data_IF_347464669092
#
_entry.id   IF_347464669092
#
_cell.length_a   1.000
_cell.length_b   1.000
_cell.length_c   1.000
_cell.angle_alpha   90.00
_cell.angle_beta   90.00
_cell.angle_gamma   90.00
#
_symmetry.space_group_name_H-M   'P 1'
#
loop_
_entity.id
_entity.type
_entity.pdbx_description
1 polymer ?
#
# COMPACT_ATOMS: atom_id res chain seq x y z
N UNK A 1 -28.34 -35.67 -2.26
CA UNK A 1 -27.25 -34.73 -1.81
C UNK A 1 -26.07 -34.81 -2.53
N UNK A 2 -26.04 -33.58 -3.34
CA UNK A 2 -24.72 -33.55 -4.69
C UNK A 2 -23.20 -33.73 -4.12
N UNK A 3 -22.83 -34.71 -4.17
CA UNK A 3 -21.23 -34.32 -3.33
C UNK A 3 -20.35 -33.47 -4.44
N UNK A 4 -20.30 -32.61 -3.62
CA UNK A 4 -19.56 -31.39 -4.26
C UNK A 4 -18.13 -31.72 -4.24
N UNK A 5 -17.48 -31.79 -5.04
CA UNK A 5 -15.99 -32.47 -5.32
C UNK A 5 -15.35 -31.70 -4.91
N UNK A 6 -14.81 -31.45 -3.74
CA UNK A 6 -14.06 -30.79 -2.44
C UNK A 6 -13.01 -30.27 -3.48
N UNK A 7 -12.01 -30.80 -4.50
CA UNK A 7 -10.86 -30.64 -5.20
C UNK A 7 -11.21 -29.51 -5.76
N UNK A 8 -12.35 -30.09 -7.05
CA UNK A 8 -12.88 -28.66 -7.72
C UNK A 8 -12.98 -27.68 -7.05
N UNK A 9 -13.76 -27.59 -6.07
CA UNK A 9 -14.38 -26.22 -5.07
C UNK A 9 -12.85 -25.86 -4.63
N UNK A 10 -12.02 -26.24 -4.14
CA UNK A 10 -10.70 -25.63 -3.51
C UNK A 10 -9.92 -25.08 -4.76
N UNK A 11 -10.12 -25.66 -6.09
CA UNK A 11 -9.61 -25.16 -7.33
C UNK A 11 -10.07 -23.79 -7.50
N UNK A 12 -11.50 -24.06 -7.28
CA UNK A 12 -12.35 -22.48 -7.96
C UNK A 12 -12.31 -21.57 -6.81
N UNK A 13 -11.96 -21.90 -5.15
CA UNK A 13 -11.93 -21.18 -4.42
C UNK A 13 -10.46 -20.15 -4.76
N UNK A 14 -9.55 -20.92 -4.71
CA UNK A 14 -8.10 -20.23 -5.04
C UNK A 14 -7.80 -19.69 -6.19
N UNK A 15 -8.64 -19.67 -7.53
CA UNK A 15 -8.93 -18.85 -9.02
C UNK A 15 -9.84 -17.75 -8.69
N UNK A 16 -11.18 -17.32 -7.46
CA UNK A 16 -11.54 -16.55 -7.06
C UNK A 16 -10.84 -15.61 -6.21
N UNK A 17 -9.73 -15.89 -5.62
CA UNK A 17 -8.97 -15.22 -4.59
C UNK A 17 -7.42 -14.75 -5.22
N UNK A 18 -7.41 -15.63 -6.12
CA UNK A 18 -5.99 -15.21 -6.97
C UNK A 18 -7.58 -13.52 -8.29
N UNK A 19 -8.13 -14.22 -8.60
CA UNK A 19 -9.17 -12.87 -9.06
C UNK A 19 -9.29 -11.84 -8.29
N UNK A 20 -9.68 -11.79 -6.82
CA UNK A 20 -9.94 -10.56 -5.94
C UNK A 20 -8.84 -10.25 -5.46
N UNK A 21 -7.41 -10.92 -5.09
CA UNK A 21 -6.30 -10.51 -5.44
C UNK A 21 -5.74 -9.61 -6.54
N UNK A 22 -5.91 -9.70 -7.39
CA UNK A 22 -5.54 -9.23 -8.56
C UNK A 22 -6.45 -8.19 -8.96
N UNK A 23 -7.56 -8.22 -8.95
CA UNK A 23 -8.66 -6.98 -9.70
C UNK A 23 -8.61 -5.75 -8.07
N UNK A 24 -8.04 -6.09 -6.87
CA UNK A 24 -7.77 -5.19 -5.82
C UNK A 24 -6.47 -4.19 -5.97
N UNK A 25 -5.50 -5.06 -6.46
CA UNK A 25 -4.14 -4.79 -6.87
C UNK A 25 -4.50 -3.61 -8.07
N UNK A 26 -5.48 -4.24 -9.24
CA UNK A 26 -5.43 -3.13 -10.28
C UNK A 26 -6.20 -2.52 -9.77
N UNK A 27 -7.19 -2.59 -8.95
CA UNK A 27 -8.59 -1.31 -8.65
C UNK A 27 -7.18 -0.40 -7.50
N UNK A 28 -6.01 -0.91 -7.23
CA UNK A 28 -5.24 0.46 -6.25
C UNK A 28 -4.43 1.21 -7.43
N UNK A 29 -3.70 0.41 -8.24
CA UNK A 29 -2.97 0.81 -9.05
C UNK A 29 -3.14 1.33 -10.51
N UNK A 30 -4.76 1.49 -10.66
CA UNK A 30 -5.08 2.04 -12.38
C UNK A 30 -5.13 3.54 -11.82
N UNK A 31 -4.38 4.26 -10.90
CA UNK A 31 -4.60 5.50 -10.93
C UNK A 31 -3.44 6.32 -10.50
N UNK A 32 -2.31 5.80 -9.70
CA UNK A 32 -1.28 5.77 -9.16
C UNK A 32 0.19 5.34 -9.68
N UNK A 33 0.41 5.75 -10.81
CA UNK A 33 2.07 5.47 -11.17
C UNK A 33 2.10 6.90 -11.33
N UNK A 34 3.67 7.47 -10.56
CA UNK A 34 3.63 8.70 -10.40
C UNK A 34 4.97 8.98 -9.03
N UNK A 35 5.73 10.54 -9.45
CA UNK A 35 6.33 10.65 -8.19
C UNK A 35 5.42 11.72 -7.59
N UNK A 36 5.16 11.53 -6.27
CA UNK A 36 4.62 12.94 -5.10
C UNK A 36 5.20 13.44 -4.67
N UNK A 37 5.91 14.72 -5.14
CA UNK A 37 6.25 16.00 -4.52
C UNK A 37 5.21 16.66 -2.82
N UNK A 38 5.62 16.09 -2.22
CA UNK A 38 4.72 17.04 -1.13
C UNK A 38 5.34 18.66 -1.37
N UNK A 39 4.90 19.75 -0.98
CA UNK A 39 5.28 20.76 -1.34
C UNK A 39 6.57 20.99 -0.05
N UNK A 40 7.14 21.85 0.00
CA UNK A 40 8.25 22.26 1.00
C UNK A 40 7.31 22.67 2.53
N UNK A 41 6.52 23.54 2.46
CA UNK A 41 5.21 23.42 3.43
C UNK A 41 4.67 22.96 4.18
N UNK A 42 4.36 21.64 3.17
CA UNK A 42 3.24 20.21 3.58
C UNK A 42 3.77 19.34 3.90
N UNK A 43 3.93 18.82 4.66
CA UNK A 43 3.78 17.31 4.81
C UNK A 43 2.86 16.30 4.73
N UNK A 44 2.90 15.24 4.59
CA UNK A 44 1.24 14.49 4.28
C UNK A 44 1.91 13.09 5.85
N UNK A 45 0.84 13.06 6.43
CA UNK A 45 1.07 11.47 7.27
C UNK A 45 0.74 9.98 6.41
N UNK A 46 1.36 9.00 6.16
CA UNK A 46 1.07 7.98 5.70
C UNK A 46 1.28 6.81 6.34
N UNK A 47 -0.08 5.45 6.54
CA UNK A 47 -0.32 4.72 6.45
C UNK A 47 -0.20 3.40 5.68
N UNK A 48 0.87 2.24 5.49
CA UNK A 48 0.97 1.23 4.72
C UNK A 48 0.32 0.05 5.80
N UNK A 49 -0.64 -0.40 5.08
CA UNK A 49 -1.30 -1.42 5.39
C UNK A 49 -0.27 -2.80 5.27
N UNK A 50 0.10 -3.70 5.90
CA UNK A 50 0.46 -4.89 5.64
C UNK A 50 -0.53 -6.06 6.22
N UNK A 51 -0.21 -7.22 5.98
CA UNK A 51 -0.94 -8.81 6.76
C UNK A 51 -0.92 -8.40 7.83
N UNK A 52 -1.44 -8.29 8.56
CA UNK A 52 -1.14 -8.30 10.44
C UNK A 52 -0.78 -6.98 10.79
N UNK A 53 -0.28 -6.43 10.22
CA UNK A 53 0.98 -4.98 10.52
C UNK A 53 0.23 -3.98 10.18
N UNK A 54 -0.13 -2.76 9.98
CA UNK A 54 -0.06 -1.42 9.75
C UNK A 54 1.49 -0.27 10.18
N UNK A 55 1.95 0.30 9.27
CA UNK A 55 3.04 1.38 9.45
C UNK A 55 2.58 2.13 9.25
N UNK A 56 2.86 3.23 10.32
CA UNK A 56 1.94 4.52 10.00
C UNK A 56 3.63 5.52 10.15
N UNK A 57 3.71 6.31 8.98
CA UNK A 57 4.89 7.20 8.44
C UNK A 57 4.45 8.58 8.64
N UNK A 58 4.97 9.36 9.38
CA UNK A 58 4.91 10.57 9.80
C UNK A 58 5.69 11.78 8.82
N UNK A 59 4.97 12.95 8.73
CA UNK A 59 6.17 13.99 8.22
C UNK A 59 6.32 13.53 6.64
N UNK A 60 5.61 12.58 5.94
CA UNK A 60 6.28 12.20 4.54
C UNK A 60 6.56 13.51 3.48
N UNK A 61 7.57 13.76 3.31
CA UNK A 61 7.79 14.82 2.09
C UNK A 61 7.96 14.26 0.50
N UNK A 62 7.53 12.86 0.30
CA UNK A 62 7.49 12.25 -1.33
C UNK A 62 7.53 11.01 -0.99
N UNK A 63 6.53 10.16 -2.13
CA UNK A 63 6.27 9.11 -2.16
C UNK A 63 6.81 8.79 -4.12
N UNK A 64 7.05 7.73 -4.22
CA UNK A 64 7.24 6.94 -5.74
C UNK A 64 5.96 5.72 -5.39
N UNK A 65 5.61 5.12 -6.54
CA UNK A 65 4.99 4.18 -6.84
C UNK A 65 5.00 3.11 -8.67
N UNK A 66 5.66 2.39 -8.69
CA UNK A 66 5.81 2.04 -10.12
C UNK A 66 5.02 0.32 -9.82
N UNK A 67 5.10 -0.26 -10.55
CA UNK A 67 5.02 -1.73 -10.80
C UNK A 67 5.06 -2.69 -9.65
N UNK A 68 6.22 -2.40 -9.26
CA UNK A 68 6.39 -3.73 -7.57
C UNK A 68 6.78 -2.57 -6.92
N UNK A 69 7.00 -1.43 -6.58
CA UNK A 69 8.00 -0.88 -5.80
C UNK A 69 6.90 0.58 -5.20
N UNK A 70 6.70 0.47 -4.14
CA UNK A 70 6.41 1.92 -3.33
C UNK A 70 7.83 2.51 -2.28
N UNK A 71 8.16 3.50 -2.69
CA UNK A 71 8.80 4.27 -2.34
C UNK A 71 8.37 5.42 -1.44
N UNK A 72 9.09 5.52 -0.17
CA UNK A 72 8.25 6.80 1.09
C UNK A 72 9.06 7.25 1.78
N UNK A 73 9.44 8.35 1.49
CA UNK A 73 10.59 9.36 2.03
C UNK A 73 9.91 10.06 2.64
N UNK A 74 10.21 9.61 4.51
CA UNK A 74 9.92 10.30 5.40
C UNK A 74 10.67 10.83 6.39
N UNK A 75 10.35 11.71 7.65
CA UNK A 75 11.07 11.64 8.73
C UNK A 75 10.81 10.84 9.69
N UNK A 76 12.07 10.03 10.14
CA UNK A 76 11.91 8.92 11.38
C UNK A 76 11.85 9.67 12.85
N UNK A 77 10.96 10.34 13.48
CA UNK A 77 11.26 10.66 14.75
C UNK A 77 11.95 10.09 15.44
N UNK A 78 12.13 8.68 16.02
CA UNK A 78 12.89 8.03 16.66
C UNK A 78 14.60 8.27 16.28
N UNK A 79 14.64 8.16 15.23
CA UNK A 79 16.41 8.30 14.89
C UNK A 79 16.23 10.10 14.60
N UNK A 80 15.55 10.91 14.71
CA UNK A 80 15.46 12.21 14.43
C UNK A 80 16.03 12.72 13.33
N UNK A 81 15.61 11.46 11.95
CA UNK A 81 16.24 11.80 10.70
C UNK A 81 15.76 11.45 9.17
N UNK A 82 15.83 12.24 8.63
CA UNK A 82 15.19 11.67 7.12
C UNK A 82 15.49 10.18 6.70
N UNK A 83 14.49 9.19 6.29
CA UNK A 83 14.58 7.57 6.18
C UNK A 83 13.65 7.19 4.97
N UNK A 84 13.73 6.27 4.10
CA UNK A 84 13.30 5.91 3.41
C UNK A 84 12.51 4.21 3.37
N UNK A 85 11.04 4.20 3.30
CA UNK A 85 10.64 2.95 3.74
C UNK A 85 10.60 3.26 2.16
N UNK A 86 10.71 1.46 1.49
CA UNK A 86 10.81 0.70 0.51
C UNK A 86 9.44 -0.74 0.81
N UNK A 87 8.01 -1.06 -0.11
CA UNK A 87 7.89 -2.11 0.00
C UNK A 87 7.01 -2.42 -1.45
N UNK A 88 7.39 -3.75 -1.40
CA UNK A 88 7.22 -4.37 -2.45
C UNK A 88 5.32 -4.63 -2.73
N UNK A 89 4.92 -4.11 -3.62
CA UNK A 89 3.25 -3.97 -3.34
C UNK A 89 2.75 -5.26 -4.43
N UNK A 90 3.76 -6.03 -5.03
CA UNK A 90 3.74 -6.98 -5.76
C UNK A 90 3.64 -8.43 -4.63
N UNK A 91 3.78 -7.57 -3.62
CA UNK A 91 3.78 -9.14 -2.15
C UNK A 91 2.47 -9.42 -1.40
N UNK A 92 2.12 -10.38 -1.77
CA UNK A 92 0.40 -10.93 -0.92
C UNK A 92 0.44 -10.50 0.21
N UNK A 93 1.61 -10.08 1.23
CA UNK A 93 1.35 -9.36 2.30
C UNK A 93 0.83 -7.61 2.28
N UNK A 94 1.40 -7.27 1.23
CA UNK A 94 1.00 -5.88 0.83
C UNK A 94 -0.82 -5.40 0.98
N UNK A 95 -1.55 -4.46 1.49
CA UNK A 95 -2.85 -4.61 1.22
C UNK A 95 -2.93 -3.37 0.81
N UNK A 96 -2.24 -2.40 1.17
CA UNK A 96 -2.36 -0.92 0.11
C UNK A 96 -1.59 0.55 1.37
N UNK A 97 -1.97 1.21 0.82
CA UNK A 97 -1.49 2.79 1.68
C UNK A 97 -2.69 3.53 1.65
N UNK A 98 -2.42 4.66 2.38
CA UNK A 98 -3.28 5.93 2.24
C UNK A 98 -2.67 6.71 2.58
N UNK A 99 -3.10 7.92 2.49
CA UNK A 99 -2.24 9.46 3.03
C UNK A 99 -3.32 9.75 3.42
N UNK A 100 -3.33 10.67 4.19
CA UNK A 100 -3.81 12.21 4.68
C UNK A 100 -2.83 13.59 4.57
N UNK A 101 -3.68 14.20 4.09
CA UNK A 101 -2.52 15.92 4.21
C UNK A 101 -3.00 16.51 5.58
N UNK A 102 -1.59 16.75 6.08
CA UNK A 102 -2.40 17.46 7.54
C UNK A 102 -2.41 19.14 7.03
N UNK A 103 -3.84 19.06 7.43
CA UNK A 103 -4.65 20.37 7.19
C UNK A 103 -3.69 21.13 8.33
N UNK A 104 -3.32 22.05 7.64
CA UNK A 104 -3.02 23.48 8.33
C UNK A 104 -4.12 24.23 8.48
N UNK A 105 -4.54 23.99 9.74
CA UNK A 105 -5.82 24.90 9.90
C UNK A 105 -5.26 26.27 9.68
N UNK A 106 -5.65 27.12 8.52
CA UNK A 106 -5.55 28.30 8.91
C UNK A 106 -6.54 29.60 9.50
#
# INVERSE_FOLDING_TARGET
>A
MAKINERAFSKIRKEIDKLAISKRSRAMFNDVEGEYIVGPENTINMTVFLKGEEKALSRVSSFSINDKWLKIFYFNEVRNKKHVAIFRVDNPNFIGFGYEPNEVEI
#
